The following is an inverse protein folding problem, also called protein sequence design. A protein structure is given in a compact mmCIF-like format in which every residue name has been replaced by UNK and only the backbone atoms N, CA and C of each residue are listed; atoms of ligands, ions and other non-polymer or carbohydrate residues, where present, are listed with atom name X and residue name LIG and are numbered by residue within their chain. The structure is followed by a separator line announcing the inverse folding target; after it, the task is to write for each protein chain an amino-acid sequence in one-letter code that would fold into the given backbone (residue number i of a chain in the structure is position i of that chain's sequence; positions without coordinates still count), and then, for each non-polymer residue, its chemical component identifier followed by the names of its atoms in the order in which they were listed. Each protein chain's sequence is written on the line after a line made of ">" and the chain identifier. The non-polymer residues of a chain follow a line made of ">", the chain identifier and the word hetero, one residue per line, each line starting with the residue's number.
data_IF_376742951359
#
_entry.id   IF_376742951359
#
_cell.length_a   1.000
_cell.length_b   1.000
_cell.length_c   1.000
_cell.angle_alpha   90.00
_cell.angle_beta   90.00
_cell.angle_gamma   90.00
#
_symmetry.space_group_name_H-M   'P 1'
#
loop_
_entity.id
_entity.type
_entity.pdbx_description
1 polymer ?
#
# COMPACT_ATOMS: atom_id res chain seq x y z
N UNK A 1 2.26 20.84 -16.55
CA UNK A 1 2.87 19.15 -16.86
C UNK A 1 3.84 18.73 -15.18
N UNK A 2 4.32 19.76 -14.73
CA UNK A 2 5.06 19.09 -13.34
C UNK A 2 4.09 18.60 -12.46
N UNK A 3 2.91 19.40 -12.03
CA UNK A 3 1.90 18.59 -11.53
C UNK A 3 2.30 16.95 -11.81
N UNK A 4 2.04 16.40 -13.09
CA UNK A 4 1.86 15.50 -13.69
C UNK A 4 3.04 14.17 -13.57
N UNK A 5 4.08 15.15 -13.13
CA UNK A 5 5.63 14.38 -13.09
C UNK A 5 5.52 13.88 -11.23
N UNK A 6 4.61 14.82 -10.86
CA UNK A 6 5.02 15.14 -9.31
C UNK A 6 3.34 13.51 -8.94
N UNK A 7 2.67 14.09 -9.82
CA UNK A 7 1.52 12.42 -9.51
C UNK A 7 2.46 11.03 -10.18
N UNK A 8 3.02 11.04 -10.94
CA UNK A 8 3.92 10.11 -11.30
C UNK A 8 4.25 9.16 -10.38
N UNK A 9 5.60 10.33 -9.59
CA UNK A 9 6.06 9.97 -8.50
C UNK A 9 5.17 9.63 -7.44
N UNK A 10 4.49 10.21 -7.01
CA UNK A 10 3.47 9.97 -6.01
C UNK A 10 2.92 8.78 -6.93
N UNK A 11 2.45 8.84 -6.97
CA UNK A 11 1.16 7.19 -7.47
C UNK A 11 2.08 5.94 -7.55
N UNK A 12 3.08 5.95 -6.86
CA UNK A 12 3.96 4.69 -7.00
C UNK A 12 4.03 4.39 -5.09
N UNK A 13 3.58 5.58 -4.41
CA UNK A 13 3.71 5.18 -3.09
C UNK A 13 2.06 5.96 -2.42
N UNK A 14 1.09 5.29 -2.46
CA UNK A 14 -0.02 6.59 -1.88
C UNK A 14 -0.72 5.57 -0.53
N UNK A 15 -1.49 6.80 -0.04
CA UNK A 15 -2.34 6.40 1.29
C UNK A 15 -3.59 6.03 0.55
N UNK A 16 -4.38 5.00 0.80
CA UNK A 16 -5.76 4.48 0.55
C UNK A 16 -6.53 4.24 1.37
N UNK A 17 -7.60 4.33 1.09
CA UNK A 17 -8.76 3.91 2.20
C UNK A 17 -9.60 2.66 1.99
N UNK A 18 -10.83 2.64 3.02
CA UNK A 18 -11.84 1.50 2.45
C UNK A 18 -12.55 1.87 0.87
N UNK A 19 -12.66 2.91 1.38
CA UNK A 19 -13.20 3.42 -0.29
C UNK A 19 -12.79 3.25 -1.02
N UNK A 20 -11.41 3.51 -1.64
CA UNK A 20 -10.84 2.73 -2.45
C UNK A 20 -9.72 1.69 -2.91
N UNK A 21 -10.08 1.09 -1.69
CA UNK A 21 -9.14 -0.24 -1.30
C UNK A 21 -9.46 -1.23 -2.45
N UNK A 22 -10.88 -1.31 -3.19
CA UNK A 22 -11.02 -2.16 -4.19
C UNK A 22 -10.11 -1.52 -5.54
N UNK A 23 -10.60 -0.61 -6.49
CA UNK A 23 -10.25 0.19 -7.36
C UNK A 23 -8.41 0.18 -6.73
N UNK A 24 -7.83 0.67 -6.37
CA UNK A 24 -6.90 1.11 -6.17
C UNK A 24 -5.48 -0.08 -5.41
N UNK A 25 -6.37 -1.21 -5.49
CA UNK A 25 -4.98 -2.39 -4.68
C UNK A 25 -6.04 -3.60 -5.63
N UNK A 26 -7.08 -3.59 -5.89
CA UNK A 26 -7.64 -5.10 -6.43
C UNK A 26 -7.57 -5.02 -7.94
N UNK A 27 -8.30 -3.96 -8.37
CA UNK A 27 -7.92 -3.45 -9.35
C UNK A 27 -6.53 -3.50 -10.39
N UNK A 28 -6.07 -2.34 -9.57
CA UNK A 28 -4.61 -1.96 -10.34
C UNK A 28 -3.80 -3.28 -9.98
N UNK A 29 -3.81 -4.43 -9.58
CA UNK A 29 -3.35 -5.49 -9.46
C UNK A 29 -2.78 -6.00 -10.33
N UNK A 30 -4.25 -6.17 -11.14
CA UNK A 30 -4.49 -6.53 -12.58
C UNK A 30 -3.51 -6.01 -13.91
N UNK A 31 -2.84 -4.85 -13.39
CA UNK A 31 -1.57 -4.31 -13.84
C UNK A 31 -0.24 -4.40 -13.75
N UNK A 32 0.01 -4.27 -12.24
CA UNK A 32 1.00 -4.81 -11.72
C UNK A 32 1.09 -5.09 -10.40
N UNK A 33 1.73 -5.64 -9.36
CA UNK A 33 1.69 -5.97 -7.92
C UNK A 33 1.50 -5.18 -7.20
N UNK A 34 0.91 -4.86 -6.65
CA UNK A 34 0.73 -3.79 -5.01
C UNK A 34 1.11 -4.44 -3.94
N UNK A 35 1.96 -3.92 -3.55
CA UNK A 35 2.26 -3.99 -2.07
C UNK A 35 1.22 -3.28 -1.40
N UNK A 36 0.80 -3.98 -0.03
CA UNK A 36 -0.25 -3.16 0.87
C UNK A 36 0.61 -3.20 2.40
N UNK A 37 0.47 -1.61 2.86
CA UNK A 37 1.59 -1.67 4.05
C UNK A 37 0.28 -1.78 5.21
N UNK A 38 -0.28 -2.13 5.92
CA UNK A 38 -0.93 -1.76 7.06
C UNK A 38 -0.12 -1.39 8.28
N UNK A 39 -0.35 0.01 8.94
CA UNK A 39 0.60 0.53 9.66
C UNK A 39 -0.65 1.30 10.45
N UNK A 40 -0.03 2.19 11.28
CA UNK A 40 -0.33 3.14 12.63
C UNK A 40 0.29 4.19 13.09
N UNK A 41 0.08 5.55 13.23
CA UNK A 41 0.62 6.22 13.79
C UNK A 41 1.82 5.89 15.25
N UNK A 42 1.29 5.40 15.68
CA UNK A 42 1.99 4.77 17.25
C UNK A 42 2.68 3.42 17.27
N UNK A 43 2.65 3.35 15.34
CA UNK A 43 3.35 1.80 15.59
C UNK A 43 4.93 2.28 15.27
N UNK A 44 5.81 1.71 16.48
CA UNK A 44 6.81 1.80 16.23
C UNK A 44 7.52 1.36 14.99
N UNK A 45 7.63 0.08 15.04
CA UNK A 45 8.32 -0.71 13.77
C UNK A 45 7.93 -0.71 12.61
N UNK A 46 6.69 0.34 12.31
CA UNK A 46 6.01 1.09 11.25
C UNK A 46 6.83 1.75 10.42
N UNK A 47 7.52 2.77 11.59
CA UNK A 47 8.07 3.83 11.10
C UNK A 47 9.21 3.37 10.69
N UNK A 48 9.84 2.00 11.04
CA UNK A 48 11.20 1.96 10.12
C UNK A 48 10.43 1.41 8.67
N UNK A 49 9.95 0.38 8.68
CA UNK A 49 9.54 -0.70 7.53
C UNK A 49 9.16 0.38 6.36
N UNK A 50 7.89 1.19 6.89
CA UNK A 50 7.60 2.55 5.91
C UNK A 50 8.58 2.73 5.28
N UNK A 51 9.43 3.49 5.16
CA UNK A 51 10.04 4.42 4.29
C UNK A 51 10.89 3.04 3.60
N UNK A 52 11.40 1.98 4.31
CA UNK A 52 12.05 0.42 3.75
C UNK A 52 11.31 0.71 2.36
N UNK A 53 10.57 0.17 2.71
CA UNK A 53 9.03 -0.29 1.47
C UNK A 53 9.20 0.68 0.27
N UNK A 54 8.84 1.54 1.05
CA UNK A 54 8.97 2.65 -0.26
C UNK A 54 10.28 3.23 -0.86
N UNK A 55 11.18 2.63 -0.48
CA UNK A 55 12.43 3.23 -0.91
C UNK A 55 13.11 1.69 -1.98
N UNK A 56 12.08 0.81 -1.72
CA UNK A 56 12.11 -0.61 -2.65
C UNK A 56 11.34 -0.32 -3.53
N UNK A 57 10.41 0.04 -3.33
CA UNK A 57 9.00 0.20 -4.56
C UNK A 57 9.30 1.36 -5.56
N UNK A 58 9.82 2.57 -4.86
CA UNK A 58 10.82 3.36 -5.91
C UNK A 58 11.87 2.87 -6.90
N UNK A 59 12.64 2.57 -6.23
CA UNK A 59 13.68 1.70 -6.93
C UNK A 59 13.26 0.77 -8.13
N UNK A 60 12.32 0.07 -8.09
CA UNK A 60 11.48 -0.80 -8.96
C UNK A 60 11.31 -0.01 -9.76
N UNK A 61 11.07 1.04 -10.39
CA UNK A 61 11.01 1.85 -11.18
C UNK A 61 9.77 1.90 -12.06
N UNK A 62 8.44 1.28 -11.21
CA UNK A 62 7.07 0.92 -11.79
C UNK A 62 6.71 -0.45 -11.99
N UNK A 63 7.37 -1.39 -12.07
CA UNK A 63 7.09 -2.63 -11.85
C UNK A 63 6.17 -2.87 -10.33
N UNK A 64 6.05 -2.28 -9.66
CA UNK A 64 5.25 -2.72 -8.34
C UNK A 64 4.81 -1.04 -8.16
N UNK A 65 3.73 -0.94 -7.28
CA UNK A 65 3.57 0.20 -6.21
C UNK A 65 3.00 -0.31 -5.12
N UNK A 66 2.80 0.63 -4.43
CA UNK A 66 2.95 0.23 -3.07
C UNK A 66 1.31 1.17 -2.32
N UNK A 67 0.30 0.42 -1.47
CA UNK A 67 -0.51 1.37 -0.88
C UNK A 67 -0.42 1.55 0.55
N UNK A 68 -0.44 2.29 1.57
CA UNK A 68 -0.42 2.67 2.63
C UNK A 68 -1.67 2.65 3.04
N UNK A 69 -2.43 1.88 4.20
CA UNK A 69 -3.28 1.63 4.49
C UNK A 69 -3.22 1.81 6.18
N UNK A 70 -4.17 2.93 6.85
CA UNK A 70 -3.93 3.12 8.37
C UNK A 70 -4.90 2.45 9.23
N UNK A 71 -4.64 1.78 10.06
CA UNK A 71 -5.35 0.57 10.57
C UNK A 71 -6.72 1.28 11.65
N UNK A 72 -5.89 2.58 11.75
CA UNK A 72 -7.21 3.21 13.13
C UNK A 72 -8.20 3.84 12.26
N UNK A 73 -8.31 4.34 11.00
CA UNK A 73 -8.75 4.90 9.90
C UNK A 73 -9.61 4.15 9.07
N UNK A 74 -9.12 2.75 9.13
CA UNK A 74 -9.80 2.07 8.05
C UNK A 74 -10.50 0.29 8.86
N UNK A 75 -10.80 0.17 9.59
CA UNK A 75 -11.02 -1.01 10.67
C UNK A 75 -11.39 -1.97 9.70
N UNK A 76 -12.29 -1.64 9.10
CA UNK A 76 -13.03 -2.70 8.42
C UNK A 76 -12.42 -3.03 7.65
N UNK A 77 -11.58 -2.84 6.78
CA UNK A 77 -10.89 -3.65 5.90
C UNK A 77 -10.03 -4.27 6.62
N UNK A 78 -8.92 -3.82 7.44
CA UNK A 78 -8.17 -4.03 8.39
C UNK A 78 -8.75 -5.35 9.02
N UNK A 79 -9.39 -5.20 9.49
CA UNK A 79 -10.41 -6.63 9.51
C UNK A 79 -10.69 -7.69 9.13
N UNK A 80 -11.15 -7.30 7.71
CA UNK A 80 -11.27 -8.41 6.74
C UNK A 80 -10.44 -8.80 5.92
N UNK A 81 -8.99 -7.80 6.46
CA UNK A 81 -7.77 -8.87 5.72
C UNK A 81 -7.11 -9.50 7.05
N UNK A 82 -7.60 -9.63 8.06
CA UNK A 82 -7.61 -10.71 9.64
C UNK A 82 -6.20 -9.84 9.86
N UNK A 83 -5.59 -8.67 9.99
CA UNK A 83 -4.69 -7.83 10.17
C UNK A 83 -4.47 -7.79 11.99
N UNK A 84 -4.09 -8.65 12.79
CA UNK A 84 -4.12 -8.86 13.79
C UNK A 84 -2.71 -7.64 14.56
N UNK A 85 -1.87 -7.58 13.86
CA UNK A 85 -0.63 -7.09 14.66
C UNK A 85 -0.41 -6.38 12.87
N UNK A 86 0.76 -5.16 13.53
CA UNK A 86 0.52 -4.19 12.44
C UNK A 86 2.86 -4.16 12.59
N UNK A 87 3.50 -3.64 12.08
CA UNK A 87 3.15 -3.86 10.68
C UNK A 87 3.06 -4.98 10.15
N UNK A 88 1.78 -5.30 8.99
CA UNK A 88 1.02 -6.61 8.20
C UNK A 88 1.52 -6.28 6.73
N UNK A 89 1.95 -6.72 5.91
CA UNK A 89 2.30 -6.26 4.21
C UNK A 89 2.11 -7.29 3.71
N UNK A 90 0.80 -7.48 2.79
CA UNK A 90 0.62 -7.92 1.28
C UNK A 90 1.06 -7.53 0.67
N UNK A 91 0.94 -8.47 -0.58
CA UNK A 91 1.13 -8.25 -2.11
C UNK A 91 0.03 -8.71 -2.88
N UNK A 92 -0.60 -7.71 -3.54
CA UNK A 92 -1.76 -8.51 -3.86
C UNK A 92 -1.24 -8.43 -5.69
N UNK A 93 -1.30 -9.91 -6.37
CA UNK A 93 -0.73 -9.73 -7.68
C UNK A 93 -2.19 -10.54 -8.32
N UNK A 94 -2.52 -9.82 -9.36
CA UNK A 94 -3.49 -10.07 -10.72
C UNK A 94 -4.64 -10.66 -9.28
N UNK A 95 -4.96 -10.04 -8.59
CA UNK A 95 -6.34 -10.38 -8.15
C UNK A 95 -6.27 -11.32 -6.65
N UNK A 96 -5.12 -11.53 -6.52
CA UNK A 96 -4.68 -13.08 -5.96
C UNK A 96 -3.68 -12.20 -4.48
N UNK A 97 -4.13 -12.77 -3.23
CA UNK A 97 -3.19 -12.13 -1.91
C UNK A 97 -2.01 -13.08 -2.24
N UNK A 98 -0.85 -12.13 -1.76
CA UNK A 98 0.25 -13.02 -1.42
C UNK A 98 0.25 -12.75 -0.30
N UNK A 99 1.11 -13.50 0.64
CA UNK A 99 1.88 -12.84 2.18
C UNK A 99 3.23 -12.77 2.05
#
# INVERSE_FOLDING_TARGET
>A
MLELEQNAGGSLVKDVSEATFMQDVVEASKERPVIVDFWAPWCGPCKTLGPQLEEAVNGANGAVTMVKVNVDENQMIAGQMQVQSIPTVFAFVLSLIHI
#
